data_IF_167759517356
#
_entry.id   IF_167759517356
#
_cell.length_a   1.000
_cell.length_b   1.000
_cell.length_c   1.000
_cell.angle_alpha   90.00
_cell.angle_beta   90.00
_cell.angle_gamma   90.00
#
_symmetry.space_group_name_H-M   'P 1'
#
loop_
_entity.id
_entity.type
_entity.pdbx_description
1 polymer ?
#
# COMPACT_ATOMS: atom_id res chain seq x y z
N UNK A 1 -22.84 14.71 -15.12
CA UNK A 1 -21.28 16.06 -14.72
C UNK A 1 -19.88 15.21 -14.78
N UNK A 2 -18.89 15.96 -16.01
CA UNK A 2 -18.04 15.08 -16.90
C UNK A 2 -16.82 15.32 -15.70
N UNK A 3 -16.04 14.61 -15.06
CA UNK A 3 -15.57 14.11 -14.34
C UNK A 3 -14.05 14.51 -15.30
N UNK A 4 -13.37 15.68 -15.05
CA UNK A 4 -12.35 16.59 -15.50
C UNK A 4 -11.44 15.30 -15.36
N UNK A 5 -10.83 14.79 -16.94
CA UNK A 5 -10.14 13.65 -17.07
C UNK A 5 -8.62 14.19 -16.80
N UNK A 6 -8.20 15.01 -15.75
CA UNK A 6 -6.85 15.58 -15.34
C UNK A 6 -5.79 14.05 -14.77
N UNK A 7 -4.62 14.30 -15.46
CA UNK A 7 -3.55 13.28 -15.67
C UNK A 7 -3.46 13.06 -13.83
N UNK A 8 -3.04 12.19 -13.71
CA UNK A 8 -2.61 11.62 -12.00
C UNK A 8 -1.67 12.84 -11.71
N UNK A 9 -0.63 13.23 -12.44
CA UNK A 9 0.29 14.41 -11.90
C UNK A 9 -0.50 15.40 -11.71
N UNK A 10 -1.28 15.99 -12.41
CA UNK A 10 -2.62 17.11 -12.36
C UNK A 10 -2.85 17.58 -10.80
N UNK A 11 -2.65 19.28 -10.44
CA UNK A 11 -2.72 19.90 -9.92
C UNK A 11 -4.75 19.87 -9.43
N UNK A 12 -5.04 19.60 -8.37
CA UNK A 12 -6.86 19.61 -8.49
C UNK A 12 -7.27 20.96 -7.24
N UNK A 13 -8.21 20.81 -7.66
CA UNK A 13 -8.87 22.69 -7.14
C UNK A 13 -9.60 21.71 -5.60
N UNK A 14 -9.60 22.44 -4.95
CA UNK A 14 -10.72 21.91 -3.41
C UNK A 14 -11.70 21.24 -4.14
N UNK A 15 -12.40 21.95 -5.01
CA UNK A 15 -13.53 21.38 -5.47
C UNK A 15 -13.26 19.52 -6.38
N UNK A 16 -12.52 19.34 -7.18
CA UNK A 16 -12.09 18.19 -7.53
C UNK A 16 -11.25 17.50 -6.59
N UNK A 17 -10.68 17.78 -5.53
CA UNK A 17 -10.21 16.92 -4.76
C UNK A 17 -11.15 16.74 -3.86
N UNK A 18 -12.15 17.26 -3.37
CA UNK A 18 -13.72 17.29 -2.35
C UNK A 18 -14.27 16.08 -3.15
N UNK A 19 -14.69 16.07 -4.41
CA UNK A 19 -15.54 15.11 -5.59
C UNK A 19 -14.16 13.52 -5.47
N UNK A 20 -13.60 13.47 -5.54
CA UNK A 20 -12.63 12.24 -5.75
C UNK A 20 -12.52 11.79 -4.29
N UNK A 21 -12.13 12.43 -3.40
CA UNK A 21 -11.93 11.99 -2.23
C UNK A 21 -13.71 11.37 -1.15
N UNK A 22 -14.54 12.09 -2.05
CA UNK A 22 -16.37 12.17 -1.51
C UNK A 22 -16.11 12.34 -0.38
N UNK A 23 -15.69 13.62 -0.05
CA UNK A 23 -15.64 14.51 1.31
C UNK A 23 -16.37 15.34 1.18
N UNK A 24 -17.08 16.59 1.47
CA UNK A 24 -17.28 17.83 1.16
C UNK A 24 -15.80 18.55 1.80
N UNK A 25 -15.85 19.82 0.97
CA UNK A 25 -14.68 20.92 0.29
C UNK A 25 -14.61 21.53 2.05
N UNK A 26 -15.45 21.47 2.85
CA UNK A 26 -15.58 21.84 4.24
C UNK A 26 -14.40 20.91 4.96
N UNK A 27 -14.71 19.72 5.17
CA UNK A 27 -14.11 18.47 5.87
C UNK A 27 -12.37 18.92 5.75
N UNK A 28 -12.02 19.28 4.12
CA UNK A 28 -11.24 19.42 3.49
C UNK A 28 -10.07 20.79 3.95
N UNK A 29 -10.76 21.84 3.95
CA UNK A 29 -9.95 22.83 5.09
C UNK A 29 -10.17 22.62 6.16
N UNK A 30 -10.43 21.37 7.08
CA UNK A 30 -10.24 21.35 8.47
C UNK A 30 -9.49 20.33 8.64
N UNK A 31 -9.36 19.32 7.50
CA UNK A 31 -8.39 18.67 7.59
C UNK A 31 -6.63 19.47 7.31
N UNK A 32 -6.84 20.64 6.46
CA UNK A 32 -5.96 21.69 6.04
C UNK A 32 -5.29 22.06 7.90
N UNK A 33 -6.40 22.24 8.57
CA UNK A 33 -5.82 22.87 9.35
C UNK A 33 -5.62 22.03 10.97
N UNK A 34 -5.81 20.50 10.69
CA UNK A 34 -5.60 19.51 11.74
C UNK A 34 -4.19 18.77 11.38
N UNK A 35 -4.22 18.96 9.68
CA UNK A 35 -2.72 17.65 9.66
C UNK A 35 -1.83 18.77 8.73
N UNK A 36 -0.70 19.72 9.67
CA UNK A 36 0.63 19.85 9.33
C UNK A 36 0.90 19.54 7.55
N UNK A 37 1.00 18.29 7.65
CA UNK A 37 1.27 17.46 6.46
C UNK A 37 0.69 17.83 4.82
N UNK A 38 -0.52 18.21 5.26
CA UNK A 38 -1.29 19.23 3.86
C UNK A 38 -0.86 19.93 3.61
N UNK A 39 -0.33 20.49 2.94
CA UNK A 39 -0.43 21.78 2.58
C UNK A 39 -0.59 22.61 1.03
N UNK A 40 -1.57 22.54 0.56
CA UNK A 40 -1.95 23.13 -0.65
C UNK A 40 -1.07 24.63 -0.93
N UNK A 41 -1.08 24.71 -2.72
CA UNK A 41 -0.72 26.14 -3.00
C UNK A 41 -1.84 27.15 -3.11
N UNK A 42 -1.65 28.14 -2.81
CA UNK A 42 -2.39 29.12 -2.80
C UNK A 42 -2.50 30.00 -3.52
N UNK A 43 -3.18 30.28 -4.60
CA UNK A 43 -2.50 31.35 -5.91
C UNK A 43 -3.96 32.72 -5.87
N UNK A 44 -3.86 33.17 -6.53
CA UNK A 44 -4.36 34.59 -6.86
C UNK A 44 -6.19 34.05 -6.25
N UNK A 45 -6.50 35.34 -5.49
CA UNK A 45 -8.12 35.00 -5.28
C UNK A 45 -7.98 34.24 -3.98
N UNK A 46 -7.08 33.23 -3.16
CA UNK A 46 -7.25 32.24 -2.21
C UNK A 46 -7.54 30.93 -2.46
N UNK A 47 -7.50 30.72 -3.89
CA UNK A 47 -7.60 29.63 -4.39
C UNK A 47 -6.56 28.06 -4.07
N UNK A 48 -7.14 27.15 -3.54
CA UNK A 48 -6.56 25.72 -3.01
C UNK A 48 -6.15 25.19 -4.14
N UNK A 49 -4.92 24.88 -4.61
CA UNK A 49 -4.35 23.84 -5.03
C UNK A 49 -3.58 22.31 -4.87
N UNK A 50 -4.05 21.36 -4.73
CA UNK A 50 -3.91 20.50 -4.15
C UNK A 50 -2.69 19.62 -5.32
N UNK A 51 -1.26 19.28 -5.00
CA UNK A 51 -0.59 18.30 -5.40
C UNK A 51 -1.00 17.02 -5.65
N UNK A 52 -0.39 16.19 -6.48
CA UNK A 52 -0.67 14.47 -6.40
C UNK A 52 -0.37 14.31 -4.95
N UNK A 53 0.67 14.36 -4.76
CA UNK A 53 1.07 13.88 -3.08
C UNK A 53 0.31 14.02 -1.85
N UNK A 54 -0.41 15.27 -2.18
CA UNK A 54 -1.44 15.92 -0.92
C UNK A 54 -2.44 15.37 -1.52
N UNK A 55 -3.26 15.01 -2.93
CA UNK A 55 -3.97 14.12 -2.85
C UNK A 55 -4.28 12.56 -2.88
N UNK A 56 -2.74 12.14 -2.63
CA UNK A 56 -2.11 10.70 -2.04
C UNK A 56 -2.11 10.66 -0.63
N UNK A 57 -1.95 11.53 0.14
CA UNK A 57 -2.01 11.81 1.95
C UNK A 57 -3.39 11.96 2.43
N UNK A 58 -4.17 12.35 1.71
CA UNK A 58 -5.46 13.03 1.87
C UNK A 58 -6.12 11.51 1.56
N UNK A 59 -5.83 10.69 1.08
CA UNK A 59 -6.72 9.63 0.49
C UNK A 59 -6.15 8.66 2.16
N UNK A 60 -4.63 8.93 2.16
CA UNK A 60 -4.31 8.15 3.53
C UNK A 60 -4.93 8.27 4.65
N UNK A 61 -5.27 9.53 4.77
CA UNK A 61 -5.83 10.20 5.72
C UNK A 61 -7.44 9.91 6.15
N UNK A 62 -8.04 10.30 4.47
CA UNK A 62 -9.50 9.45 4.91
C UNK A 62 -9.23 8.03 5.18
N UNK A 63 -8.55 6.80 4.66
CA UNK A 63 -8.93 5.87 4.88
C UNK A 63 -8.48 5.29 6.51
N UNK A 64 -7.63 6.00 7.45
CA UNK A 64 -7.20 5.83 8.74
C UNK A 64 -8.33 6.55 9.19
N UNK A 65 -9.18 7.52 9.31
CA UNK A 65 -10.17 7.93 9.80
C UNK A 65 -11.42 7.42 9.66
N UNK A 66 -12.01 7.10 8.03
CA UNK A 66 -13.05 6.31 7.93
C UNK A 66 -13.56 4.60 7.91
N UNK A 67 -12.32 4.38 7.71
CA UNK A 67 -11.99 2.73 7.28
C UNK A 67 -11.40 2.37 8.59
N UNK A 68 -10.09 2.64 9.35
CA UNK A 68 -9.83 2.07 10.23
C UNK A 68 -10.16 2.72 12.06
N UNK A 69 -11.23 3.48 12.25
CA UNK A 69 -11.77 4.60 12.91
C UNK A 69 -10.68 5.17 13.99
N UNK A 70 -9.45 5.41 13.57
CA UNK A 70 -8.68 6.12 14.00
C UNK A 70 -9.38 7.88 14.43
N UNK A 71 -8.58 8.11 15.91
CA UNK A 71 -9.21 9.59 15.90
C UNK A 71 -8.32 10.72 15.20
N UNK A 72 -8.37 11.66 15.10
CA UNK A 72 -7.53 12.88 14.50
C UNK A 72 -5.78 12.74 15.31
N UNK A 73 -6.46 13.08 16.52
CA UNK A 73 -5.09 12.80 17.23
C UNK A 73 -4.19 11.80 17.22
N UNK A 74 -4.42 10.24 17.01
CA UNK A 74 -3.47 9.33 16.89
C UNK A 74 -3.57 9.36 15.56
N UNK A 75 -4.02 9.56 14.39
CA UNK A 75 -3.82 10.19 12.63
C UNK A 75 -3.32 11.19 12.85
N UNK A 76 -2.57 11.89 13.40
CA UNK A 76 -1.78 12.68 13.74
C UNK A 76 -0.42 12.67 14.14
N UNK A 77 -0.22 11.56 15.30
CA UNK A 77 0.53 10.94 15.69
C UNK A 77 1.84 10.19 15.04
N UNK A 78 0.40 9.56 13.91
CA UNK A 78 1.82 8.79 12.57
C UNK A 78 1.98 9.27 12.00
N UNK A 79 1.88 10.51 11.39
CA UNK A 79 1.85 11.37 10.46
C UNK A 79 3.25 11.80 11.05
N UNK A 80 3.60 12.43 12.43
CA UNK A 80 4.71 12.70 13.20
C UNK A 80 5.89 11.61 13.10
N UNK A 81 5.73 10.62 13.26
CA UNK A 81 6.46 9.05 13.71
C UNK A 81 6.81 8.57 12.74
N UNK A 82 7.61 9.46 10.93
CA UNK A 82 8.10 8.65 10.17
C UNK A 82 7.35 7.92 9.43
N UNK A 83 6.34 7.70 9.78
CA UNK A 83 5.14 6.22 8.77
C UNK A 83 4.37 7.47 7.77
N UNK A 84 4.41 8.75 7.79
CA UNK A 84 4.47 9.33 6.58
C UNK A 84 4.32 8.29 5.58
N UNK A 85 5.36 7.36 5.34
CA UNK A 85 5.58 7.39 4.00
C UNK A 85 4.75 5.86 3.77
N UNK A 86 4.44 5.34 4.78
CA UNK A 86 3.06 3.92 4.95
C UNK A 86 1.86 4.61 4.84
N UNK A 87 1.43 5.82 5.11
CA UNK A 87 0.10 6.68 4.64
C UNK A 87 -0.16 7.24 3.54
N UNK A 88 1.25 7.82 2.84
CA UNK A 88 1.35 7.79 1.18
C UNK A 88 1.54 6.87 0.37
N UNK A 89 1.90 5.63 1.00
CA UNK A 89 2.37 4.10 -0.02
C UNK A 89 0.04 3.57 -0.06
N UNK A 90 -0.11 3.74 1.13
CA UNK A 90 -1.85 3.38 1.50
C UNK A 90 -2.72 4.38 0.33
N UNK A 91 -2.29 5.88 0.88
CA UNK A 91 -3.06 6.60 0.33
C UNK A 91 -2.73 6.59 -1.84
N UNK A 92 -1.50 6.37 -2.09
CA UNK A 92 -1.40 6.31 -3.45
C UNK A 92 -2.10 5.22 -4.18
N UNK A 93 -1.88 3.91 -3.39
CA UNK A 93 -2.82 2.67 -3.78
C UNK A 93 -4.30 2.66 -3.97
N UNK A 94 -4.82 3.76 -3.11
CA UNK A 94 -5.98 3.76 -2.78
C UNK A 94 -6.14 4.84 -3.96
N UNK A 95 -5.84 5.81 -4.30
CA UNK A 95 -5.61 7.07 -5.14
C UNK A 95 -6.01 6.17 -6.69
N UNK A 96 -4.70 5.53 -6.92
CA UNK A 96 -5.01 4.94 -8.32
C UNK A 96 -5.57 3.52 -8.64
N UNK A 97 -6.18 3.12 -7.41
CA UNK A 97 -7.50 2.36 -7.71
C UNK A 97 -8.73 2.85 -7.83
N UNK A 98 -8.99 4.02 -7.62
CA UNK A 98 -9.89 4.90 -7.82
C UNK A 98 -9.77 6.01 -9.19
N UNK A 99 -8.60 6.31 -9.81
CA UNK A 99 -8.41 6.69 -10.98
C UNK A 99 -8.51 5.73 -11.99
N UNK A 100 -8.29 4.23 -11.64
CA UNK A 100 -8.61 2.88 -12.98
C UNK A 100 -10.05 2.96 -12.71
N UNK A 101 -10.88 2.59 -11.85
CA UNK A 101 -12.43 2.39 -11.66
C UNK A 101 -12.45 3.89 -12.24
N UNK A 102 -12.46 4.95 -12.72
CA UNK A 102 -13.09 5.96 -13.32
C UNK A 102 -12.73 5.98 -15.22
N UNK A 103 -11.52 5.64 -15.00
CA UNK A 103 -10.78 4.94 -16.82
C UNK A 103 -11.79 3.72 -17.19
N UNK A 104 -12.69 3.08 -16.79
CA UNK A 104 -12.63 1.76 -17.39
C UNK A 104 -13.72 1.90 -18.45
N UNK A 105 -13.95 3.22 -19.18
CA UNK A 105 -14.69 3.38 -20.14
C UNK A 105 -13.80 3.72 -21.35
N UNK A 106 -12.38 4.05 -21.13
CA UNK A 106 -11.48 4.10 -22.50
C UNK A 106 -10.17 2.91 -22.08
N UNK A 107 -10.17 2.30 -23.89
CA UNK A 107 -9.26 2.05 -24.30
C UNK A 107 -8.15 0.59 -23.36
N UNK A 108 -8.34 -0.27 -24.48
CA UNK A 108 -6.97 -1.59 -24.70
C UNK A 108 -5.87 -1.54 -23.78
N UNK A 109 -5.25 -0.31 -24.15
CA UNK A 109 -3.65 0.52 -23.79
C UNK A 109 -4.04 -0.46 -22.11
N UNK A 110 -4.76 -0.13 -21.12
CA UNK A 110 -4.76 0.11 -20.06
C UNK A 110 -4.90 -0.98 -19.39
N UNK A 111 -5.88 -2.16 -20.32
CA UNK A 111 -5.51 -3.85 -20.17
C UNK A 111 -4.22 -4.39 -20.06
N UNK A 112 -3.40 -4.16 -20.71
CA UNK A 112 -2.14 -4.54 -20.90
C UNK A 112 -1.08 -3.96 -19.88
N UNK A 113 -1.39 -2.62 -19.03
CA UNK A 113 -0.61 -2.35 -18.27
C UNK A 113 -1.56 -3.17 -16.47
N UNK A 114 -2.25 -3.09 -16.53
CA UNK A 114 -2.99 -4.16 -15.77
C UNK A 114 -2.81 -5.53 -15.56
N UNK A 115 -2.47 -5.90 -16.96
CA UNK A 115 -2.20 -7.88 -16.42
C UNK A 115 -0.51 -7.71 -16.68
N UNK A 116 0.38 -6.62 -17.03
CA UNK A 116 1.35 -6.61 -16.57
C UNK A 116 1.77 -6.22 -15.54
N UNK A 117 1.06 -6.04 -14.50
CA UNK A 117 0.98 -5.78 -13.31
C UNK A 117 0.48 -7.01 -12.20
N UNK A 118 -0.32 -7.54 -12.63
CA UNK A 118 -1.45 -8.80 -12.26
C UNK A 118 -0.19 -9.27 -12.28
N UNK A 119 0.70 -9.91 -13.58
CA UNK A 119 1.57 -10.84 -14.20
C UNK A 119 3.14 -10.89 -13.13
N UNK A 120 3.50 -9.55 -12.99
CA UNK A 120 4.18 -9.17 -12.03
C UNK A 120 3.89 -9.65 -10.87
N UNK A 121 2.92 -9.23 -10.24
CA UNK A 121 2.90 -9.82 -8.79
C UNK A 121 2.40 -11.21 -8.63
N UNK A 122 1.88 -12.11 -9.50
CA UNK A 122 2.06 -13.77 -9.79
C UNK A 122 3.39 -14.07 -9.48
N UNK A 123 4.01 -13.47 -10.63
CA UNK A 123 5.76 -14.27 -10.51
C UNK A 123 6.48 -13.88 -9.27
N UNK A 124 6.28 -13.07 -8.75
CA UNK A 124 6.49 -12.86 -7.19
C UNK A 124 6.04 -13.49 -6.17
N UNK A 125 5.01 -14.08 -6.28
CA UNK A 125 4.09 -15.23 -5.56
C UNK A 125 4.58 -16.52 -5.87
N UNK A 126 4.76 -16.58 -7.09
CA UNK A 126 5.74 -18.41 -7.67
C UNK A 126 6.88 -18.08 -6.63
N UNK A 127 8.15 -17.02 -6.94
CA UNK A 127 9.15 -17.45 -6.86
C UNK A 127 9.02 -17.15 -5.11
N UNK A 128 8.18 -16.91 -4.72
CA UNK A 128 8.26 -16.84 -2.91
C UNK A 128 7.81 -18.09 -2.44
N UNK A 129 6.84 -18.66 -3.15
CA UNK A 129 6.91 -20.36 -2.88
C UNK A 129 7.20 -21.14 -3.36
N UNK A 130 8.28 -20.83 -4.31
CA UNK A 130 9.27 -21.79 -4.62
C UNK A 130 10.41 -22.09 -3.94
N UNK A 131 10.91 -20.39 -3.36
CA UNK A 131 11.75 -20.25 -1.86
C UNK A 131 11.21 -20.82 -0.65
N UNK A 132 9.94 -20.76 -0.11
CA UNK A 132 9.17 -21.67 0.73
C UNK A 132 9.80 -23.19 0.88
N UNK A 133 9.36 -23.73 -0.55
CA UNK A 133 9.19 -25.15 -0.89
C UNK A 133 11.09 -25.42 -0.44
N UNK A 134 11.83 -24.74 -1.41
CA UNK A 134 13.33 -25.23 -0.74
C UNK A 134 13.93 -24.90 0.28
N UNK A 135 13.28 -24.22 1.20
CA UNK A 135 13.93 -24.06 2.75
C UNK A 135 13.06 -25.50 3.28
N UNK A 136 12.20 -25.88 3.42
CA UNK A 136 11.48 -27.08 3.58
C UNK A 136 11.97 -28.04 3.40
N UNK A 137 12.21 -28.62 2.37
CA UNK A 137 13.16 -29.34 1.32
C UNK A 137 14.58 -29.44 2.38
N UNK A 138 15.32 -28.25 2.35
CA UNK A 138 16.19 -27.86 3.12
C UNK A 138 16.41 -28.95 4.51
N UNK A 139 15.02 -28.21 5.28
CA UNK A 139 15.35 -28.27 6.72
C UNK A 139 14.71 -29.67 6.83
N UNK A 140 14.16 -31.04 5.98
CA UNK A 140 14.07 -32.50 5.93
C UNK A 140 14.73 -32.90 5.99
N UNK A 141 15.97 -32.40 5.09
CA UNK A 141 17.34 -33.19 4.41
C UNK A 141 18.27 -33.12 6.10
N UNK A 142 17.78 -31.90 6.82
CA UNK A 142 18.89 -31.96 7.57
C UNK A 142 18.23 -32.83 8.95
N UNK A 143 17.28 -32.58 8.97
CA UNK A 143 16.28 -33.40 10.00
C UNK A 143 16.86 -35.33 9.80
N UNK A 144 16.40 -35.36 8.41
CA UNK A 144 16.90 -36.77 8.04
C UNK A 144 18.26 -37.08 8.21
N UNK A 145 19.38 -36.44 8.50
CA UNK A 145 20.84 -36.61 8.47
C UNK A 145 21.13 -36.18 10.03
N UNK A 146 19.95 -35.95 10.90
CA UNK A 146 20.45 -36.18 12.69
C UNK A 146 19.91 -37.60 13.05
N UNK A 147 18.65 -37.57 12.10
CA UNK A 147 18.11 -38.99 12.62
C UNK A 147 19.02 -40.01 12.33
N UNK A 148 19.22 -40.20 11.24
CA UNK A 148 20.67 -41.26 10.79
C UNK A 148 22.00 -41.42 11.79
N UNK A 149 22.24 -40.24 12.34
CA UNK A 149 23.77 -39.72 13.24
C UNK A 149 23.01 -40.31 14.87
N UNK A 150 21.73 -40.59 14.96
CA UNK A 150 21.42 -40.77 16.09
C UNK A 150 21.16 -42.68 16.44
N UNK A 151 21.00 -43.20 14.89
CA UNK A 151 20.73 -44.28 14.87
C UNK A 151 22.25 -44.60 14.76
N UNK A 152 22.93 -44.88 14.19
CA UNK A 152 24.79 -44.63 14.21
C UNK A 152 24.93 -44.36 15.39
N UNK A 153 25.16 -43.49 16.46
CA UNK A 153 25.16 -43.65 18.11
C UNK A 153 24.62 -44.85 18.39
N UNK A 154 23.09 -45.52 18.48
CA UNK A 154 22.64 -45.78 18.89
C UNK A 154 23.07 -47.61 19.05
N UNK A 155 23.21 -47.80 17.46
CA UNK A 155 24.15 -49.33 17.29
C UNK A 155 25.76 -49.47 18.14
N UNK A 156 26.64 -48.01 17.81
CA UNK A 156 27.59 -48.24 18.74
C UNK A 156 27.33 -48.39 20.17
N UNK A 157 26.85 -47.50 20.48
CA UNK A 157 26.12 -48.35 22.11
C UNK A 157 25.72 -50.28 22.06
N UNK A 158 24.91 -49.91 21.33
CA UNK A 158 24.37 -51.56 21.53
C UNK A 158 25.85 -52.73 21.20
N UNK A 159 26.51 -52.08 19.97
CA UNK A 159 27.75 -53.16 20.06
C UNK A 159 28.98 -52.94 20.87
N UNK A 160 28.56 -51.94 22.02
CA UNK A 160 29.63 -51.84 23.53
C UNK A 160 29.28 -52.54 24.38
N UNK A 161 27.66 -52.68 24.69
CA UNK A 161 27.13 -53.42 25.67
C UNK A 161 26.70 -54.67 25.38
N UNK A 162 27.37 -55.62 24.39
CA UNK A 162 27.69 -57.05 24.21
C UNK A 162 28.82 -57.48 24.39
#
# INVERSE_FOLDING_TARGET
>A
MAIDRKSYMAFRTISEAATLLEVPTHVLRFWETKFESVTPLKRGGGRRYYRPNDISLLYGIKHFLYEKRFSIKKTQALLRKREKKNILKVGKAAFLAESERQNDSISNDHQVIRQNYLDRKRCLLIKLSEKVDLMQVSQTQKLKGLLKNIENIQERIKSRLS
#
